data_IF_539535828883
#
_entry.id   IF_539535828883
#
_cell.length_a   1.000
_cell.length_b   1.000
_cell.length_c   1.000
_cell.angle_alpha   90.00
_cell.angle_beta   90.00
_cell.angle_gamma   90.00
#
_symmetry.space_group_name_H-M   'P 1'
#
loop_
_entity.id
_entity.type
_entity.pdbx_description
1 polymer ?
#
# COMPACT_ATOMS: atom_id res chain seq x y z
N UNK A 1 -24.88 25.41 43.43
CA UNK A 1 -24.01 25.09 42.89
C UNK A 1 -23.68 23.77 42.38
N UNK A 2 -23.55 22.19 43.47
CA UNK A 2 -23.50 21.03 43.03
C UNK A 2 -24.03 20.51 42.42
N UNK A 3 -25.35 20.76 42.32
CA UNK A 3 -26.35 19.98 41.35
C UNK A 3 -26.22 20.10 39.94
N UNK A 4 -25.84 21.45 39.38
CA UNK A 4 -25.88 22.00 38.40
C UNK A 4 -24.68 21.61 38.16
N UNK A 5 -23.33 21.30 38.69
CA UNK A 5 -22.27 20.79 38.16
C UNK A 5 -22.21 18.99 37.73
N UNK A 6 -23.24 18.44 38.44
CA UNK A 6 -23.44 17.02 37.87
C UNK A 6 -24.54 16.69 36.61
N UNK A 7 -24.98 17.82 36.35
CA UNK A 7 -25.98 18.05 34.96
C UNK A 7 -25.34 18.21 33.88
N UNK A 8 -24.02 19.38 34.05
CA UNK A 8 -23.42 19.46 32.88
C UNK A 8 -21.57 18.46 32.99
N UNK A 9 -21.43 17.77 33.65
CA UNK A 9 -20.53 16.36 33.91
C UNK A 9 -20.95 15.53 32.53
N UNK A 10 -22.19 14.98 32.05
CA UNK A 10 -22.25 13.82 31.54
C UNK A 10 -21.87 14.60 29.76
N UNK A 11 -22.54 16.18 29.81
CA UNK A 11 -23.11 16.83 28.51
C UNK A 11 -21.28 16.64 28.05
N UNK A 12 -20.57 17.58 29.07
CA UNK A 12 -19.24 18.02 28.52
C UNK A 12 -18.24 16.31 28.48
N UNK A 13 -18.45 15.64 29.01
CA UNK A 13 -17.79 14.14 28.88
C UNK A 13 -17.99 13.85 27.03
N UNK A 14 -18.98 13.90 27.14
CA UNK A 14 -19.93 14.10 25.65
C UNK A 14 -19.25 14.50 24.58
N UNK A 15 -19.07 15.76 24.67
CA UNK A 15 -18.54 17.06 23.86
C UNK A 15 -17.36 16.46 23.37
N UNK A 16 -16.25 15.88 24.43
CA UNK A 16 -14.95 15.64 24.62
C UNK A 16 -14.64 14.38 24.04
N UNK A 17 -15.41 13.05 24.17
CA UNK A 17 -15.60 11.97 23.57
C UNK A 17 -15.67 12.05 22.37
N UNK A 18 -16.66 12.82 21.60
CA UNK A 18 -17.66 12.93 20.44
C UNK A 18 -15.69 13.96 19.57
N UNK A 19 -15.05 15.20 20.12
CA UNK A 19 -13.90 15.39 19.76
C UNK A 19 -12.59 14.33 19.37
N UNK A 20 -12.43 13.65 20.08
CA UNK A 20 -11.38 12.61 20.59
C UNK A 20 -11.68 11.72 19.15
N UNK A 21 -13.24 11.37 18.85
CA UNK A 21 -13.33 10.12 18.31
C UNK A 21 -13.02 10.84 17.06
N UNK A 22 -13.36 11.76 16.64
CA UNK A 22 -13.45 12.88 14.97
C UNK A 22 -11.28 13.37 15.25
N UNK A 23 -10.95 13.20 15.87
CA UNK A 23 -9.52 13.74 15.88
C UNK A 23 -8.61 12.60 15.86
N UNK A 24 -9.54 11.52 16.18
CA UNK A 24 -8.36 9.52 15.71
C UNK A 24 -9.03 9.09 14.49
N UNK A 25 -10.44 10.02 14.03
CA UNK A 25 -10.88 9.42 12.58
C UNK A 25 -9.79 10.25 11.31
N UNK A 26 -9.68 11.73 11.87
CA UNK A 26 -9.14 12.00 10.47
C UNK A 26 -7.44 11.49 10.57
N UNK A 27 -7.10 11.57 11.85
CA UNK A 27 -5.73 10.91 11.77
C UNK A 27 -5.45 9.59 11.05
N UNK A 28 -6.39 8.79 10.92
CA UNK A 28 -6.58 7.73 10.50
C UNK A 28 -6.66 7.71 8.80
N UNK A 29 -7.65 8.59 8.79
CA UNK A 29 -7.72 9.13 6.97
C UNK A 29 -6.81 9.59 7.07
N UNK A 30 -6.00 10.92 6.84
CA UNK A 30 -4.43 11.14 6.77
C UNK A 30 -3.49 10.37 6.64
N UNK A 31 -3.45 9.24 7.42
CA UNK A 31 -2.44 8.21 7.29
C UNK A 31 -2.95 7.43 6.40
N UNK A 32 -3.75 6.87 5.88
CA UNK A 32 -4.68 6.42 4.74
C UNK A 32 -4.11 6.88 3.52
N UNK A 33 -4.65 8.16 3.15
CA UNK A 33 -4.51 9.21 1.82
C UNK A 33 -2.97 8.62 1.73
N UNK A 34 -1.86 8.86 2.73
CA UNK A 34 -0.81 8.72 2.35
C UNK A 34 -0.04 6.97 1.94
N UNK A 35 -0.57 6.18 3.02
CA UNK A 35 -0.53 4.84 2.27
C UNK A 35 -1.38 3.87 2.41
N UNK A 36 -2.01 4.50 1.13
CA UNK A 36 -3.16 3.73 0.72
C UNK A 36 -3.01 1.87 0.79
N UNK A 37 -3.69 0.74 0.81
CA UNK A 37 -3.32 -0.31 0.82
C UNK A 37 -2.61 -0.95 2.22
N UNK A 38 -2.27 -0.25 2.87
CA UNK A 38 -1.93 -0.78 4.68
C UNK A 38 -2.43 -1.73 5.18
N UNK A 39 -2.28 -2.83 5.93
CA UNK A 39 -2.80 -3.81 6.62
C UNK A 39 -3.14 -3.21 8.09
N UNK A 40 -4.49 -3.39 8.33
CA UNK A 40 -4.74 -3.57 9.55
C UNK A 40 -3.81 -3.43 10.97
N UNK A 41 -2.63 -4.38 10.98
CA UNK A 41 -1.86 -4.38 12.24
C UNK A 41 -0.86 -2.58 12.11
N UNK A 42 -0.51 -3.06 10.75
CA UNK A 42 0.65 -1.99 9.97
C UNK A 42 0.13 -0.23 10.62
N UNK A 43 -1.25 -0.48 9.92
CA UNK A 43 -2.26 1.05 10.31
C UNK A 43 -2.54 1.39 11.81
N UNK A 44 -2.69 0.18 12.60
CA UNK A 44 -3.01 0.19 14.55
C UNK A 44 -1.29 0.75 14.97
N UNK A 45 -0.72 0.12 14.71
CA UNK A 45 1.08 0.44 15.07
C UNK A 45 1.33 1.62 14.89
N UNK A 46 1.51 2.25 13.65
CA UNK A 46 1.86 3.02 12.68
C UNK A 46 1.33 4.56 14.08
N UNK A 47 0.08 4.17 13.91
CA UNK A 47 -0.87 5.69 14.56
C UNK A 47 -0.97 5.11 16.41
N UNK A 48 -0.07 4.25 17.11
CA UNK A 48 -0.23 3.89 18.49
C UNK A 48 -1.43 3.62 19.02
N UNK A 49 -2.66 3.41 18.20
CA UNK A 49 -3.88 2.88 18.67
C UNK A 49 -4.01 1.18 19.43
N UNK A 50 -4.67 1.10 19.91
CA UNK A 50 -5.35 -0.13 20.86
C UNK A 50 -5.81 -0.32 19.73
N UNK A 51 -6.55 -2.10 19.54
CA UNK A 51 -6.62 -2.75 18.42
C UNK A 51 -8.40 -2.52 18.48
N UNK A 52 -9.52 -2.60 19.76
CA UNK A 52 -10.60 -2.40 20.03
C UNK A 52 -10.84 -0.77 19.37
N UNK A 53 -9.91 0.31 19.76
CA UNK A 53 -10.49 1.55 19.15
C UNK A 53 -10.09 1.77 17.44
N UNK A 54 -8.90 0.70 16.62
CA UNK A 54 -8.29 0.98 15.46
C UNK A 54 -10.05 0.70 14.70
N UNK A 55 -10.22 -0.18 15.02
CA UNK A 55 -11.49 -1.32 14.43
C UNK A 55 -12.91 -0.72 14.70
N UNK A 56 -12.84 -0.27 15.43
CA UNK A 56 -14.04 0.93 15.79
C UNK A 56 -14.35 2.03 14.80
N UNK A 57 -13.22 2.52 14.64
CA UNK A 57 -12.98 4.27 13.74
C UNK A 57 -13.06 3.61 12.45
N UNK A 58 -12.04 2.27 11.81
CA UNK A 58 -12.53 1.73 10.70
C UNK A 58 -13.84 1.59 9.96
N UNK A 59 -14.44 0.77 11.33
CA UNK A 59 -15.92 0.22 10.56
C UNK A 59 -16.72 1.46 11.11
N UNK A 60 -16.40 2.77 11.47
CA UNK A 60 -17.29 4.05 11.26
C UNK A 60 -17.06 4.55 9.66
N UNK A 61 -16.08 4.23 9.30
CA UNK A 61 -14.98 5.03 8.39
C UNK A 61 -15.76 4.13 7.21
N UNK A 62 -15.86 2.91 7.52
CA UNK A 62 -16.21 2.12 5.97
C UNK A 62 -17.69 2.02 5.97
N UNK A 63 -18.83 2.07 7.21
CA UNK A 63 -20.05 2.84 6.94
C UNK A 63 -20.67 3.66 6.67
N UNK A 64 -19.76 4.91 6.51
CA UNK A 64 -19.83 6.01 5.77
C UNK A 64 -19.32 6.12 4.19
N UNK A 65 -18.41 5.01 3.59
CA UNK A 65 -18.34 5.28 2.71
C UNK A 65 -16.75 6.07 2.74
N UNK A 66 -16.10 6.20 3.58
CA UNK A 66 -15.19 6.98 3.69
C UNK A 66 -14.09 6.30 3.19
N UNK A 67 -14.12 4.86 3.50
CA UNK A 67 -13.00 4.27 3.39
C UNK A 67 -13.74 2.78 3.01
N UNK A 68 -12.17 1.78 1.69
CA UNK A 68 -12.57 0.68 1.25
C UNK A 68 -11.86 -0.02 2.11
N UNK A 69 -12.43 -1.20 2.25
CA UNK A 69 -11.56 -2.48 3.02
C UNK A 69 -11.66 -3.63 1.68
N UNK A 70 -10.34 -4.51 2.17
CA UNK A 70 -10.45 -6.02 0.70
C UNK A 70 -9.81 -6.82 1.88
N UNK A 71 -9.96 -8.43 1.20
CA UNK A 71 -9.07 -9.05 1.75
C UNK A 71 -7.67 -9.32 0.88
N UNK A 72 -6.53 -9.66 1.48
CA UNK A 72 -5.42 -9.57 0.61
C UNK A 72 -4.54 -11.28 1.25
N UNK A 73 -5.17 -12.24 1.18
CA UNK A 73 -4.59 -13.63 1.81
C UNK A 73 -4.95 -13.40 3.45
N UNK A 74 -4.67 -13.11 4.27
CA UNK A 74 -4.86 -13.64 6.00
C UNK A 74 -5.07 -12.21 6.21
N UNK A 75 -4.54 -11.37 5.63
CA UNK A 75 -4.36 -9.46 5.73
C UNK A 75 -5.89 -8.69 5.66
N UNK A 76 -6.07 -7.75 6.21
CA UNK A 76 -7.14 -6.82 5.89
C UNK A 76 -6.71 -6.06 5.46
N UNK A 77 -6.75 -4.91 4.46
CA UNK A 77 -6.01 -3.93 3.27
C UNK A 77 -7.10 -2.82 3.46
N UNK A 78 -6.98 -1.52 3.86
CA UNK A 78 -7.56 -0.49 4.03
C UNK A 78 -7.44 0.57 3.01
N UNK A 79 -8.04 1.23 2.14
CA UNK A 79 -7.80 2.58 1.31
C UNK A 79 -8.92 3.76 1.62
N UNK A 80 -8.73 4.83 1.40
CA UNK A 80 -9.81 6.01 1.37
C UNK A 80 -10.20 5.72 0.03
N UNK A 81 -12.30 5.84 0.09
CA UNK A 81 -12.55 5.27 -1.21
C UNK A 81 -12.74 6.86 -2.48
N UNK A 82 -12.39 7.52 -2.80
CA UNK A 82 -12.14 8.57 -3.70
C UNK A 82 -10.61 8.04 -4.61
N UNK A 83 -10.16 6.93 -4.46
CA UNK A 83 -8.77 6.70 -5.61
C UNK A 83 -9.27 5.65 -6.49
N UNK A 84 -8.91 6.64 -7.77
CA UNK A 84 -9.30 5.97 -9.30
C UNK A 84 -8.83 4.54 -9.57
N UNK A 85 -9.70 3.83 -10.27
CA UNK A 85 -9.96 2.35 -10.19
C UNK A 85 -8.09 1.69 -10.95
N UNK A 86 -7.76 2.52 -11.47
CA UNK A 86 -6.39 2.20 -11.90
C UNK A 86 -5.49 2.12 -10.83
N UNK A 87 -5.45 3.23 -9.89
CA UNK A 87 -4.45 3.28 -9.17
C UNK A 87 -5.10 2.04 -7.67
N UNK A 88 -6.41 2.23 -8.02
CA UNK A 88 -6.96 0.95 -6.70
C UNK A 88 -6.62 -0.57 -7.44
N UNK A 89 -6.44 -0.79 -8.61
CA UNK A 89 -5.68 -1.89 -9.06
C UNK A 89 -4.07 -1.87 -9.04
N UNK A 90 -3.28 -0.66 -8.65
CA UNK A 90 -2.39 -1.05 -8.34
C UNK A 90 -2.17 -1.51 -7.11
N UNK A 91 -2.84 -0.64 -5.65
CA UNK A 91 -2.64 -0.83 -4.70
C UNK A 91 -3.31 -2.49 -4.47
N UNK A 92 -4.15 -2.76 -4.70
CA UNK A 92 -4.55 -4.23 -4.37
C UNK A 92 -4.04 -5.24 -4.88
N UNK A 93 -2.78 -5.20 -6.15
CA UNK A 93 -1.99 -6.30 -6.45
C UNK A 93 -0.61 -5.41 -6.29
N UNK A 94 -0.35 -5.03 -5.07
CA UNK A 94 1.54 -4.86 -4.42
C UNK A 94 2.33 -5.85 -5.29
N UNK A 95 3.20 -5.35 -5.85
CA UNK A 95 4.34 -6.80 -6.42
C UNK A 95 5.04 -6.09 -5.21
N UNK A 96 5.70 -7.11 -4.77
CA UNK A 96 6.44 -7.98 -3.57
C UNK A 96 7.51 -8.80 -3.64
N UNK A 97 8.24 -9.25 -3.28
CA UNK A 97 9.48 -10.34 -3.10
C UNK A 97 10.32 -10.43 -3.94
N UNK A 98 10.60 -11.26 -4.64
CA UNK A 98 10.99 -11.83 -6.00
C UNK A 98 10.97 -10.57 -7.11
N UNK A 99 9.46 -10.31 -7.67
CA UNK A 99 9.15 -9.18 -8.49
C UNK A 99 9.12 -8.47 -8.00
N UNK A 100 9.37 -7.26 -6.54
CA UNK A 100 9.58 -5.91 -6.63
C UNK A 100 11.66 -6.38 -6.86
N UNK A 101 11.97 -7.21 -6.22
CA UNK A 101 13.83 -6.94 -6.38
C UNK A 101 13.89 -6.96 -8.22
N UNK A 102 13.31 -7.37 -9.32
CA UNK A 102 13.28 -7.48 -10.24
C UNK A 102 13.16 -6.11 -11.28
N UNK A 103 12.14 -5.66 -10.29
CA UNK A 103 11.70 -4.09 -10.76
C UNK A 103 12.79 -3.14 -10.20
N UNK A 104 13.31 -3.44 -9.57
CA UNK A 104 14.24 -2.45 -8.42
C UNK A 104 15.67 -2.58 -9.25
N UNK A 105 15.87 -3.91 -9.47
CA UNK A 105 17.38 -4.28 -10.76
C UNK A 105 17.18 -3.18 -11.99
N UNK A 106 15.88 -3.49 -12.47
CA UNK A 106 15.25 -2.78 -13.83
C UNK A 106 15.35 -1.02 -13.52
N UNK A 107 14.84 -0.58 -12.35
CA UNK A 107 14.82 0.73 -12.25
C UNK A 107 16.30 1.71 -12.09
N UNK A 108 16.97 0.53 -11.90
CA UNK A 108 18.55 1.11 -11.67
C UNK A 108 19.02 1.39 -12.63
N UNK A 109 18.80 0.88 -13.85
CA UNK A 109 19.49 0.49 -15.35
C UNK A 109 18.83 1.55 -16.33
N UNK A 110 17.89 2.12 -16.22
CA UNK A 110 17.16 3.38 -16.78
C UNK A 110 16.94 2.87 -17.95
N UNK A 111 16.67 3.53 -19.02
CA UNK A 111 16.19 3.63 -20.19
C UNK A 111 16.93 2.05 -21.09
N UNK A 112 18.11 1.95 -20.95
CA UNK A 112 19.23 1.14 -21.61
C UNK A 112 18.85 -0.13 -21.12
N UNK A 113 18.06 -0.66 -19.71
CA UNK A 113 17.44 -2.08 -19.47
C UNK A 113 18.86 -2.84 -19.21
N UNK A 114 18.45 -4.06 -18.62
CA UNK A 114 19.30 -4.99 -18.21
C UNK A 114 19.38 -6.39 -18.67
N UNK A 115 20.50 -6.76 -19.15
CA UNK A 115 20.16 -8.24 -19.31
C UNK A 115 19.75 -9.88 -18.59
N UNK A 116 18.74 -10.25 -19.00
CA UNK A 116 18.43 -11.32 -18.26
C UNK A 116 19.23 -12.17 -17.37
N UNK A 117 20.45 -12.05 -17.80
CA UNK A 117 21.90 -12.70 -16.60
C UNK A 117 22.58 -11.55 -15.82
N UNK A 118 22.26 -10.82 -16.19
CA UNK A 118 22.56 -9.68 -14.92
C UNK A 118 21.38 -9.40 -14.04
N UNK A 119 20.21 -9.24 -14.69
CA UNK A 119 19.08 -9.54 -13.02
C UNK A 119 19.22 -10.84 -12.47
N UNK A 120 19.48 -11.60 -13.55
CA UNK A 120 19.54 -13.40 -11.87
C UNK A 120 21.15 -12.88 -10.95
N UNK A 121 22.27 -12.39 -11.82
CA UNK A 121 23.18 -12.35 -10.51
C UNK A 121 22.96 -11.40 -9.55
N UNK A 122 22.54 -10.12 -10.12
CA UNK A 122 21.39 -9.48 -8.98
C UNK A 122 20.83 -9.59 -7.85
N UNK A 123 19.97 -11.04 -8.52
CA UNK A 123 18.80 -11.14 -7.71
C UNK A 123 18.67 -12.72 -7.15
N UNK A 124 19.74 -13.55 -7.67
CA UNK A 124 19.95 -14.65 -7.12
C UNK A 124 19.14 -15.78 -7.40
N UNK A 125 18.49 -15.50 -8.41
CA UNK A 125 17.15 -16.35 -8.68
C UNK A 125 17.78 -17.36 -10.24
N UNK A 126 17.09 -18.38 -10.18
CA UNK A 126 17.25 -19.39 -11.47
C UNK A 126 16.57 -18.62 -12.66
N UNK A 127 17.40 -19.69 -14.15
CA UNK A 127 17.04 -18.84 -15.21
C UNK A 127 15.26 -18.68 -16.06
N UNK A 128 15.16 -20.26 -14.86
CA UNK A 128 13.57 -20.38 -15.14
C UNK A 128 12.71 -19.65 -14.30
N UNK A 129 12.94 -19.08 -13.39
CA UNK A 129 11.61 -18.90 -12.07
C UNK A 129 12.16 -16.88 -12.98
N UNK A 130 13.11 -16.11 -13.00
CA UNK A 130 13.31 -15.17 -14.11
C UNK A 130 12.40 -15.26 -15.17
N UNK A 131 12.75 -16.23 -16.17
CA UNK A 131 11.55 -16.41 -17.59
C UNK A 131 9.94 -16.54 -17.11
N UNK A 132 10.01 -17.03 -15.97
CA UNK A 132 8.11 -16.58 -15.56
C UNK A 132 8.08 -15.65 -14.79
N UNK A 133 9.07 -14.64 -14.20
CA UNK A 133 8.56 -13.60 -13.79
C UNK A 133 8.47 -12.60 -14.57
N UNK A 134 9.65 -12.67 -15.67
CA UNK A 134 9.63 -11.58 -16.67
C UNK A 134 8.20 -11.76 -17.86
N UNK A 135 8.18 -13.08 -18.09
CA UNK A 135 6.48 -13.45 -19.23
C UNK A 135 5.23 -12.93 -17.89
N UNK A 136 5.34 -12.85 -16.86
CA UNK A 136 4.04 -12.23 -15.98
C UNK A 136 4.09 -10.84 -15.77
N UNK A 137 4.99 -10.30 -15.34
CA UNK A 137 5.52 -8.84 -15.80
C UNK A 137 5.26 -8.44 -16.79
N UNK A 138 5.67 -8.59 -18.02
CA UNK A 138 5.21 -7.97 -19.60
C UNK A 138 3.77 -8.57 -19.56
N UNK A 139 3.04 -9.42 -19.20
CA UNK A 139 1.44 -9.68 -19.82
C UNK A 139 0.84 -8.38 -18.82
N UNK A 140 1.60 -7.93 -18.38
CA UNK A 140 0.82 -6.59 -17.07
C UNK A 140 1.18 -5.60 -17.40
N UNK A 141 2.34 -5.22 -18.88
CA UNK A 141 2.54 -3.97 -19.18
C UNK A 141 3.29 -3.18 -18.54
N UNK A 142 4.21 -4.09 -17.28
CA UNK A 142 5.38 -3.77 -16.10
C UNK A 142 6.45 -3.35 -16.77
N UNK A 143 6.56 -4.75 -17.19
CA UNK A 143 8.36 -4.51 -18.23
C UNK A 143 8.33 -4.93 -19.85
N UNK A 144 9.17 -3.84 -20.40
CA UNK A 144 8.98 -4.12 -21.96
C UNK A 144 10.98 -4.47 -22.13
N UNK A 145 11.12 -5.60 -23.47
CA UNK A 145 12.39 -5.05 -24.26
C UNK A 145 12.75 -3.83 -24.32
N UNK A 146 13.53 -3.46 -24.29
CA UNK A 146 14.89 -1.86 -24.72
C UNK A 146 14.99 -2.32 -25.83
N UNK A 147 14.86 -3.58 -26.65
CA UNK A 147 15.22 -3.56 -28.12
C UNK A 147 14.36 -4.73 -29.14
N UNK A 148 13.93 -4.67 -30.02
CA UNK A 148 13.40 -5.85 -31.04
C UNK A 148 14.59 -6.78 -30.81
N UNK A 149 16.00 -7.37 -30.18
CA UNK A 149 16.54 -8.41 -30.15
C UNK A 149 16.07 -9.54 -29.95
N UNK A 150 16.74 -11.20 -30.39
CA UNK A 150 16.30 -12.20 -29.96
C UNK A 150 16.42 -12.59 -28.58
N UNK A 151 17.50 -11.53 -28.20
CA UNK A 151 17.60 -11.82 -26.57
C UNK A 151 17.80 -10.11 -26.12
N UNK A 152 16.53 -9.34 -25.72
CA UNK A 152 16.71 -7.92 -25.41
C UNK A 152 17.09 -8.00 -24.15
N UNK A 153 17.38 -6.53 -23.55
CA UNK A 153 17.51 -6.22 -22.43
C UNK A 153 16.24 -5.64 -21.99
N UNK A 154 16.14 -6.26 -20.75
CA UNK A 154 14.49 -5.65 -20.09
C UNK A 154 14.68 -3.61 -19.36
N UNK A 155 13.76 -3.12 -19.79
CA UNK A 155 13.19 -2.11 -18.92
C UNK A 155 12.25 -2.08 -18.13
N UNK A 156 11.59 -1.01 -17.41
CA UNK A 156 10.37 -0.58 -17.21
C UNK A 156 9.63 0.21 -18.26
N UNK A 157 8.12 -0.27 -17.97
CA UNK A 157 7.62 0.68 -18.98
C UNK A 157 7.06 2.00 -18.20
N UNK A 158 6.38 3.11 -18.73
CA UNK A 158 5.65 3.62 -18.10
C UNK A 158 4.62 3.42 -16.73
N UNK A 159 4.18 2.15 -16.95
CA UNK A 159 3.24 1.82 -15.93
C UNK A 159 3.83 1.03 -14.54
N UNK A 160 5.21 0.26 -15.13
CA UNK A 160 6.28 -0.07 -14.44
C UNK A 160 6.57 0.40 -13.33
N UNK A 161 7.37 1.66 -13.78
CA UNK A 161 7.97 3.07 -12.89
C UNK A 161 6.16 3.47 -11.56
N UNK A 162 5.68 3.42 -11.85
CA UNK A 162 4.49 4.17 -11.18
C UNK A 162 3.80 3.01 -10.08
N UNK A 163 4.02 1.43 -10.92
CA UNK A 163 3.89 0.26 -9.89
C UNK A 163 5.05 -0.03 -8.96
N UNK A 164 6.27 0.55 -9.29
CA UNK A 164 7.39 0.49 -8.22
C UNK A 164 7.17 0.96 -7.38
N UNK A 165 7.24 2.55 -7.44
CA UNK A 165 6.94 3.48 -6.45
C UNK A 165 5.65 3.28 -5.74
N UNK A 166 4.65 3.05 -6.16
CA UNK A 166 3.56 2.45 -4.88
C UNK A 166 3.71 0.92 -4.19
N UNK A 167 4.25 0.18 -4.70
CA UNK A 167 5.35 -1.17 -4.23
C UNK A 167 6.13 -0.55 -3.30
N UNK A 168 6.95 0.59 -3.54
CA UNK A 168 7.89 1.20 -2.84
C UNK A 168 7.75 2.03 -1.29
N UNK A 169 6.33 2.45 -1.62
CA UNK A 169 5.40 3.28 -0.50
C UNK A 169 5.00 2.43 0.55
N UNK A 170 4.37 1.36 -0.32
CA UNK A 170 3.65 0.44 0.67
C UNK A 170 4.67 -0.78 1.57
N UNK A 171 6.12 -1.19 0.76
CA UNK A 171 6.67 -1.97 2.18
C UNK A 171 7.11 -0.87 3.10
N UNK A 172 7.60 0.14 2.94
CA UNK A 172 8.16 1.15 3.76
C UNK A 172 7.11 1.64 4.71
N UNK A 173 5.85 1.49 4.63
CA UNK A 173 4.98 1.89 5.74
C UNK A 173 4.72 0.52 6.61
N UNK A 174 4.91 -0.46 5.64
CA UNK A 174 5.08 -1.82 6.44
C UNK A 174 5.80 -2.21 7.57
N UNK A 175 7.14 -1.96 6.96
CA UNK A 175 8.36 -2.09 7.88
C UNK A 175 8.97 -1.06 8.86
N UNK A 176 7.94 -0.07 8.78
CA UNK A 176 8.40 1.36 9.69
C UNK A 176 7.25 0.89 11.43
N UNK A 177 6.29 0.00 10.90
CA UNK A 177 4.71 -0.48 11.75
C UNK A 177 4.92 -1.22 12.61
#
# INVERSE_FOLDING_TARGET
VTVLMALFTPLLASIRSNREDLLTRGRIMGYLEANAGIHFSALRDALGLANGVTAYHLQVLESRGEVYSWRDGKLRRYAPSGIPEAEMGRIKNPIIGTRLAILEVLADSGMLGVSGSEIRKKTMISRQLLSHHISELRKSDIVEPASERKRPNWKLSSKGKETLEASRKLSISESLA
#
